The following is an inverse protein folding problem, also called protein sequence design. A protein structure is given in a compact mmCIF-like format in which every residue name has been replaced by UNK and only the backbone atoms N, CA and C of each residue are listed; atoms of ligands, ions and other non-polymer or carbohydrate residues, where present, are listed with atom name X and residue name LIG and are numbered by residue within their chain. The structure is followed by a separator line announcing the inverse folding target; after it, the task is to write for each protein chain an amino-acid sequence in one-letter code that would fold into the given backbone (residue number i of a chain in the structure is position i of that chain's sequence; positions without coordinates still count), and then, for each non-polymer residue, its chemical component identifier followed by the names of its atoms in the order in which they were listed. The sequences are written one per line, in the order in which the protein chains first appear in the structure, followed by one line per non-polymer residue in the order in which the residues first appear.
data_IF_062737174172
#
_entry.id   IF_062737174172
#
_cell.length_a   1.000
_cell.length_b   1.000
_cell.length_c   1.000
_cell.angle_alpha   90.00
_cell.angle_beta   90.00
_cell.angle_gamma   90.00
#
_symmetry.space_group_name_H-M   'P 1'
#
loop_
_entity.id
_entity.type
_entity.pdbx_description
1 polymer ?
#
# COMPACT_ATOMS: atom_id res chain seq x y z
N UNK A 1 -12.98 -13.29 -8.13
CA UNK A 1 -12.79 -12.68 -8.94
C UNK A 1 -12.35 -11.62 -8.30
N UNK A 2 -11.68 -10.45 -9.10
CA UNK A 2 -11.13 -9.11 -8.01
C UNK A 2 -9.53 -9.55 -7.55
N UNK A 3 -8.83 -10.85 -7.70
CA UNK A 3 -7.70 -10.41 -7.01
C UNK A 3 -7.09 -9.77 -8.11
N UNK A 4 -5.73 -9.32 -7.66
CA UNK A 4 -4.72 -8.46 -8.09
C UNK A 4 -3.74 -8.61 -7.85
N UNK A 5 -2.73 -8.25 -8.45
CA UNK A 5 -1.21 -8.19 -7.75
C UNK A 5 -0.89 -6.61 -8.37
N UNK A 6 -0.45 -5.80 -7.02
CA UNK A 6 -0.03 -4.37 -7.27
C UNK A 6 1.53 -4.37 -6.91
N UNK A 7 1.88 -3.29 -7.60
CA UNK A 7 3.31 -2.69 -6.92
C UNK A 7 2.84 -1.23 -6.86
N UNK A 8 3.90 -0.35 -5.28
CA UNK A 8 3.79 1.12 -5.36
C UNK A 8 4.28 1.21 -4.03
N UNK A 9 4.25 2.35 -3.66
CA UNK A 9 4.45 2.86 -2.69
C UNK A 9 3.24 2.92 -1.31
N UNK A 10 3.13 3.02 -0.02
CA UNK A 10 2.42 2.80 1.13
C UNK A 10 2.45 4.02 0.95
N UNK A 11 1.28 4.85 1.22
CA UNK A 11 1.26 6.47 1.15
C UNK A 11 0.35 6.69 2.24
N UNK A 12 0.20 7.49 3.16
CA UNK A 12 -0.75 8.17 4.20
C UNK A 12 -1.84 8.67 3.74
N UNK A 13 -3.21 8.21 3.64
CA UNK A 13 -4.55 8.71 2.97
C UNK A 13 -5.70 8.95 3.99
N UNK A 14 -5.34 8.95 5.04
CA UNK A 14 -6.07 10.17 5.66
C UNK A 14 -5.59 9.92 7.97
N UNK A 15 -6.24 10.71 8.61
CA UNK A 15 -5.30 10.86 9.40
C UNK A 15 -5.89 10.99 10.74
N UNK A 16 -6.13 10.60 11.72
CA UNK A 16 -7.15 10.91 13.19
C UNK A 16 -6.55 12.13 13.57
N UNK A 17 -7.46 12.59 14.37
CA UNK A 17 -7.58 13.95 15.42
C UNK A 17 -6.09 14.18 15.76
N UNK A 18 -5.55 13.64 16.31
CA UNK A 18 -4.21 13.47 17.06
C UNK A 18 -3.06 14.03 16.12
N UNK A 19 -3.57 13.32 14.73
CA UNK A 19 -2.16 13.61 13.54
C UNK A 19 -1.60 12.02 13.17
N UNK A 20 -2.14 10.95 13.56
CA UNK A 20 -1.53 9.97 13.57
C UNK A 20 -2.64 9.34 12.29
N UNK A 21 -1.65 8.38 11.32
CA UNK A 21 -2.28 7.81 10.31
C UNK A 21 -2.89 6.84 11.06
N UNK A 22 -4.45 7.05 10.01
CA UNK A 22 -5.71 5.70 10.29
C UNK A 22 -5.86 5.23 9.34
N UNK A 23 -5.38 5.52 8.13
CA UNK A 23 -5.28 4.74 6.46
C UNK A 23 -4.68 4.77 5.55
N UNK A 24 -4.07 3.55 5.04
CA UNK A 24 -3.31 3.95 4.36
C UNK A 24 -3.70 4.03 2.81
N UNK A 25 -3.03 4.02 1.48
CA UNK A 25 -3.42 3.39 0.56
C UNK A 25 -1.78 3.43 -0.27
N UNK A 26 -2.29 2.53 -1.41
CA UNK A 26 -1.14 2.21 -2.17
C UNK A 26 -0.88 3.01 -3.84
N UNK A 27 0.10 4.09 -3.93
CA UNK A 27 0.15 4.56 -4.99
C UNK A 27 0.69 3.80 -5.76
N UNK A 28 0.76 3.20 -7.38
CA UNK A 28 1.00 1.97 -7.61
C UNK A 28 2.05 2.77 -8.98
N UNK A 29 2.96 2.05 -9.82
CA UNK A 29 3.29 2.51 -10.86
C UNK A 29 2.98 2.70 -11.93
N UNK A 30 1.65 2.72 -12.16
CA UNK A 30 0.45 2.91 -13.10
C UNK A 30 -0.32 4.00 -12.58
N UNK A 31 0.04 5.01 -11.84
CA UNK A 31 -0.17 6.29 -10.81
C UNK A 31 -1.84 6.12 -10.71
N UNK A 32 -2.30 4.49 -9.99
CA UNK A 32 -3.42 4.55 -9.55
C UNK A 32 -3.48 4.50 -8.11
N UNK A 33 -4.44 4.93 -7.41
CA UNK A 33 -4.37 5.02 -5.59
C UNK A 33 -5.37 3.30 -5.48
N UNK A 34 -5.08 2.73 -4.81
CA UNK A 34 -6.40 1.92 -3.97
C UNK A 34 -5.38 2.37 -2.51
N UNK A 35 -6.95 1.97 -1.82
CA UNK A 35 -7.13 2.51 -0.45
C UNK A 35 -7.00 1.08 0.27
N UNK A 36 -6.24 0.97 0.96
CA UNK A 36 -5.93 0.07 1.66
C UNK A 36 -6.66 -0.49 2.74
N UNK A 37 -8.19 -1.42 3.13
CA UNK A 37 -8.72 -1.76 3.48
C UNK A 37 -8.37 -2.25 5.16
N UNK A 38 -9.35 -1.72 6.25
CA UNK A 38 -8.72 -2.00 7.23
C UNK A 38 -8.35 -3.84 7.71
N UNK A 39 -8.12 -4.35 7.84
CA UNK A 39 -7.68 -5.68 8.15
C UNK A 39 -6.33 -6.05 8.88
N UNK A 40 -6.14 -7.09 9.36
CA UNK A 40 -4.86 -7.24 10.07
C UNK A 40 -3.48 -7.15 9.52
N UNK A 41 -3.54 -7.26 8.19
CA UNK A 41 -2.76 -6.88 7.13
C UNK A 41 -2.14 -5.64 7.25
N UNK A 42 -3.15 -4.69 7.26
CA UNK A 42 -3.24 -3.14 7.01
C UNK A 42 -2.76 -2.63 8.21
N UNK A 43 -2.97 -3.08 9.72
CA UNK A 43 -2.14 -2.93 10.68
C UNK A 43 -0.40 -2.95 10.54
N UNK A 44 -0.19 -3.88 9.82
CA UNK A 44 1.69 -4.01 10.00
C UNK A 44 1.77 -3.41 8.77
N UNK A 45 1.13 -3.29 7.77
CA UNK A 45 1.54 -2.23 6.56
C UNK A 45 1.78 -1.01 6.91
N UNK A 46 1.24 -0.38 7.90
CA UNK A 46 0.82 1.01 8.87
C UNK A 46 2.49 1.10 9.63
N UNK A 47 3.59 0.00 9.37
CA UNK A 47 4.89 0.34 9.53
C UNK A 47 5.74 0.54 8.31
N UNK A 48 4.99 0.64 7.52
CA UNK A 48 6.18 0.67 6.24
C UNK A 48 5.47 1.54 5.25
N UNK A 49 5.28 2.61 5.91
CA UNK A 49 4.93 4.11 5.37
C UNK A 49 6.05 4.34 3.88
N UNK A 50 5.66 4.86 3.05
CA UNK A 50 6.99 5.54 1.94
C UNK A 50 7.60 4.17 1.91
N UNK A 51 7.04 3.31 1.98
CA UNK A 51 8.39 1.66 1.57
C UNK A 51 7.77 1.01 0.42
N UNK A 52 8.64 0.96 -0.35
CA UNK A 52 7.77 0.02 -1.82
C UNK A 52 7.19 -1.28 -1.41
N UNK A 53 6.15 -1.82 -1.84
CA UNK A 53 5.39 -2.91 -1.47
C UNK A 53 4.74 -3.55 -2.86
N UNK A 54 4.62 -4.96 -2.82
CA UNK A 54 4.00 -5.82 -3.92
C UNK A 54 3.25 -6.40 -3.15
N UNK A 55 1.70 -6.18 -3.30
CA UNK A 55 0.70 -6.29 -2.65
C UNK A 55 -0.43 -7.83 -3.26
N UNK A 56 -0.83 -8.69 -2.80
CA UNK A 56 -2.17 -9.52 -3.18
C UNK A 56 -2.74 -9.00 -2.38
N UNK A 57 -4.32 -8.92 -3.24
CA UNK A 57 -5.68 -8.96 -2.63
C UNK A 57 -6.87 -8.71 -3.49
N UNK A 58 -7.54 -8.75 -2.71
CA UNK A 58 -8.88 -8.62 -3.31
C UNK A 58 -9.36 -7.23 -3.80
N UNK A 59 -9.43 -6.35 -5.11
CA UNK A 59 -10.21 -5.32 -5.37
C UNK A 59 -11.44 -5.02 -5.16
N UNK A 60 -11.98 -3.80 -4.17
CA UNK A 60 -12.87 -3.55 -4.28
C UNK A 60 -13.33 -2.29 -4.85
N UNK A 61 -13.95 -2.03 -5.86
CA UNK A 61 -14.50 -0.76 -6.32
C UNK A 61 -15.59 -0.50 -5.38
N UNK A 62 -16.05 1.03 -5.11
CA UNK A 62 -17.03 1.78 -4.27
C UNK A 62 -17.97 2.45 -5.21
N UNK A 63 -18.95 2.49 -4.72
CA UNK A 63 -19.82 3.32 -6.03
C UNK A 63 -19.34 4.75 -5.93
N UNK A 64 -18.30 5.35 -5.21
CA UNK A 64 -17.86 6.43 -5.34
C UNK A 64 -16.46 6.88 -6.31
N UNK A 65 -16.71 5.61 -6.97
CA UNK A 65 -15.00 5.23 -7.95
C UNK A 65 -13.80 5.37 -7.65
N UNK A 66 -13.67 5.29 -6.09
CA UNK A 66 -12.54 4.69 -5.54
C UNK A 66 -12.46 3.43 -5.35
N UNK A 67 -10.65 3.59 -5.25
CA UNK A 67 -10.32 1.77 -5.20
C UNK A 67 -10.00 1.24 -4.19
N UNK A 68 -10.29 0.21 -3.57
CA UNK A 68 -9.78 -0.17 -2.33
C UNK A 68 -8.98 -1.65 -2.97
N UNK A 69 -8.36 -2.02 -1.72
CA UNK A 69 -7.86 -3.66 -1.83
C UNK A 69 -7.95 -4.11 -0.48
N UNK A 70 -8.21 -5.34 -0.33
CA UNK A 70 -7.81 -6.05 0.85
C UNK A 70 -7.32 -6.93 0.59
N UNK A 71 -5.99 -6.31 1.51
CA UNK A 71 -4.32 -7.27 1.23
C UNK A 71 -4.72 -8.32 1.86
N UNK A 72 -4.60 -9.60 1.15
CA UNK A 72 -4.23 -10.98 1.83
C UNK A 72 -2.60 -11.31 1.59
N UNK A 73 -2.33 -10.88 0.56
CA UNK A 73 -0.35 -11.40 1.17
C UNK A 73 0.36 -9.73 0.89
N UNK A 74 1.64 -9.37 1.18
CA UNK A 74 2.86 -8.68 0.70
C UNK A 74 3.70 -8.62 1.03
N UNK A 75 4.67 -8.15 0.06
CA UNK A 75 6.31 -7.77 0.40
C UNK A 75 6.13 -6.86 0.45
N UNK A 76 7.55 -6.56 1.32
CA UNK A 76 8.10 -5.17 1.38
C UNK A 76 9.48 -5.47 0.19
N UNK A 77 9.29 -4.20 -0.16
CA UNK A 77 10.76 -4.25 -1.15
C UNK A 77 11.42 -3.12 -0.84
N UNK A 78 12.68 -2.96 -0.23
CA UNK A 78 13.48 -1.80 -0.03
C UNK A 78 13.94 -1.32 -1.27
N UNK A 79 14.36 -0.24 -1.44
CA UNK A 79 15.46 0.01 -2.12
C UNK A 79 16.53 -0.22 -1.36
N UNK A 80 17.15 -1.27 -1.49
CA UNK A 80 17.92 -1.41 -0.33
C UNK A 80 19.50 -0.95 -0.43
N UNK A 81 20.24 -1.40 0.36
CA UNK A 81 21.39 -0.62 0.80
C UNK A 81 21.92 -1.50 -0.74
N UNK A 82 21.69 -2.44 -1.62
CA UNK A 82 22.18 -2.75 -2.72
C UNK A 82 22.28 -1.83 -3.89
N UNK A 83 21.16 -1.35 -4.23
CA UNK A 83 21.40 0.07 -4.68
C UNK A 83 22.54 1.18 -4.61
N UNK A 84 22.43 1.39 -3.28
CA UNK A 84 23.19 2.35 -2.86
C UNK A 84 25.08 1.91 -3.08
N UNK A 85 24.96 1.07 -2.81
CA UNK A 85 26.63 0.02 -2.83
C UNK A 85 26.85 0.14 -4.62
N UNK A 86 25.91 0.05 -5.22
CA UNK A 86 25.96 -0.01 -6.89
C UNK A 86 26.35 1.19 -7.20
N UNK A 87 26.11 2.23 -6.96
CA UNK A 87 26.35 3.20 -6.89
C UNK A 87 27.82 4.52 -6.49
N UNK A 88 28.63 3.40 -5.27
CA UNK A 88 29.61 3.57 -5.01
C UNK A 88 30.72 2.86 -5.96
#
# INVERSE_FOLDING_TARGET
MGKIDITGIIIPYNWGEDGNVIQIAIYTNKEDVYIVEHNRQEIELLKHINRRVEVKGKKNERLDGKKYIGVQQYSIREITDEESDQLL
#
